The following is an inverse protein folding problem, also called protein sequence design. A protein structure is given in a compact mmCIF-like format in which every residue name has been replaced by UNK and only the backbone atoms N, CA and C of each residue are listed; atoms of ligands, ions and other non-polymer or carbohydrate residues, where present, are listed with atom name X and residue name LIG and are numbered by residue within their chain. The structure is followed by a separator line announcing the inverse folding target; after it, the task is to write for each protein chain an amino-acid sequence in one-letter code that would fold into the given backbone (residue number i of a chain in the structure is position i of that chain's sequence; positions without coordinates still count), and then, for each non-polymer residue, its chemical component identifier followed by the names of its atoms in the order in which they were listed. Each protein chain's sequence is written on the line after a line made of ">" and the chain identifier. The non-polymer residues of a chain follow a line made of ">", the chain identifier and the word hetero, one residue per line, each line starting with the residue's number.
data_IF_726166885550
#
_entry.id   IF_726166885550
#
_cell.length_a   1.000
_cell.length_b   1.000
_cell.length_c   1.000
_cell.angle_alpha   90.00
_cell.angle_beta   90.00
_cell.angle_gamma   90.00
#
_symmetry.space_group_name_H-M   'P 1'
#
loop_
_entity.id
_entity.type
_entity.pdbx_description
1 polymer ?
#
# COMPACT_ATOMS: atom_id res chain seq x y z
N UNK A 1 5.70 22.57 -2.63
CA UNK A 1 4.95 21.32 -1.65
C UNK A 1 4.14 21.02 -2.29
N UNK A 2 3.21 19.72 -2.90
CA UNK A 2 1.85 19.57 -2.75
C UNK A 2 1.47 19.41 -1.43
N UNK A 3 0.22 19.70 -1.16
CA UNK A 3 -0.36 19.95 -0.27
C UNK A 3 -1.18 18.13 0.06
N UNK A 4 -1.59 18.17 1.67
CA UNK A 4 -2.10 16.74 1.68
C UNK A 4 -3.64 16.62 1.00
N UNK A 5 -3.97 17.59 0.52
CA UNK A 5 -5.38 17.64 -0.52
C UNK A 5 -4.47 17.05 -1.88
N UNK A 6 -3.46 17.46 -2.48
CA UNK A 6 -3.27 16.83 -3.34
C UNK A 6 -2.98 15.35 -3.29
N UNK A 7 -2.52 14.90 -2.04
CA UNK A 7 -1.85 13.70 -2.06
C UNK A 7 -2.72 12.49 -1.85
N UNK A 8 -4.04 13.12 -1.28
CA UNK A 8 -5.51 12.20 -1.30
C UNK A 8 -6.08 12.06 -2.41
N UNK A 9 -6.24 13.18 -3.37
CA UNK A 9 -6.70 13.26 -4.83
C UNK A 9 -5.98 12.29 -5.73
N UNK A 10 -4.47 12.66 -5.58
CA UNK A 10 -3.74 11.42 -6.57
C UNK A 10 -4.32 10.16 -6.12
N UNK A 11 -3.52 9.74 -4.78
CA UNK A 11 -4.14 8.53 -3.87
C UNK A 11 -5.42 7.96 -4.18
N UNK A 12 -6.66 8.48 -4.28
CA UNK A 12 -7.78 8.42 -4.50
C UNK A 12 -7.75 7.77 -6.30
N UNK A 13 -7.20 8.86 -6.82
CA UNK A 13 -7.00 8.26 -8.39
C UNK A 13 -6.30 7.11 -8.61
N UNK A 14 -5.12 6.70 -7.54
CA UNK A 14 -4.52 5.46 -8.21
C UNK A 14 -5.46 4.20 -7.52
N UNK A 15 -5.94 3.89 -6.63
CA UNK A 15 -6.66 3.62 -6.02
C UNK A 15 -8.31 2.82 -7.53
N UNK A 16 -8.86 4.09 -7.94
CA UNK A 16 -9.23 3.74 -9.26
C UNK A 16 -8.80 3.32 -10.69
N UNK A 17 -7.89 3.97 -10.64
CA UNK A 17 -6.79 3.27 -11.53
C UNK A 17 -5.96 1.60 -11.27
N UNK A 18 -6.25 1.35 -10.06
CA UNK A 18 -6.00 -0.25 -9.95
C UNK A 18 -7.08 -1.34 -9.83
N UNK A 19 -8.01 -0.82 -9.19
CA UNK A 19 -9.37 -1.79 -9.45
C UNK A 19 -9.73 -1.73 -10.70
N UNK A 20 -9.83 -1.07 -11.65
CA UNK A 20 -9.80 -0.98 -13.44
C UNK A 20 -9.14 -2.42 -13.57
N UNK A 21 -7.63 -1.34 -13.86
CA UNK A 21 -6.55 -2.84 -14.06
C UNK A 21 -6.91 -4.33 -13.56
N UNK A 22 -7.23 -4.59 -12.17
CA UNK A 22 -7.80 -5.52 -11.19
C UNK A 22 -9.09 -6.24 -11.76
N UNK A 23 -10.17 -5.45 -12.26
CA UNK A 23 -10.96 -6.09 -12.93
C UNK A 23 -11.03 -6.77 -14.22
N UNK A 24 -9.83 -6.21 -15.12
CA UNK A 24 -9.94 -6.58 -16.61
C UNK A 24 -9.13 -8.03 -16.04
N UNK A 25 -8.96 -8.72 -14.87
CA UNK A 25 -8.45 -9.66 -14.76
C UNK A 25 -9.08 -11.34 -14.90
N UNK A 26 -8.58 -12.08 -15.52
CA UNK A 26 -9.84 -13.68 -15.60
C UNK A 26 -10.64 -13.68 -14.20
N UNK A 27 -11.78 -13.85 -14.45
CA UNK A 27 -12.48 -14.24 -13.27
C UNK A 27 -11.85 -15.48 -12.48
N UNK A 28 -11.55 -15.02 -10.63
CA UNK A 28 -12.12 -15.64 -9.83
C UNK A 28 -10.25 -16.21 -9.81
N UNK A 29 -9.26 -14.82 -10.75
CA UNK A 29 -7.65 -14.65 -9.93
C UNK A 29 -7.24 -13.68 -9.19
N UNK A 30 -8.56 -12.74 -9.40
CA UNK A 30 -8.35 -11.28 -7.94
C UNK A 30 -9.31 -11.51 -6.88
N UNK A 31 -9.10 -11.45 -5.82
CA UNK A 31 -9.64 -11.18 -4.67
C UNK A 31 -9.77 -9.68 -4.40
N UNK A 32 -10.96 -8.79 -5.17
CA UNK A 32 -11.33 -7.59 -4.83
C UNK A 32 -12.44 -7.41 -4.99
N UNK A 33 -13.47 -6.18 -3.75
CA UNK A 33 -14.92 -6.53 -4.15
C UNK A 33 -14.85 -5.61 -5.57
N UNK A 34 -15.93 -5.96 -6.11
CA UNK A 34 -16.87 -5.90 -7.01
C UNK A 34 -16.82 -4.42 -7.40
N UNK A 35 -16.59 -3.32 -8.06
CA UNK A 35 -16.68 -1.85 -8.20
C UNK A 35 -18.14 -1.65 -8.81
N UNK A 36 -18.73 -0.90 -8.20
CA UNK A 36 -20.43 -0.71 -9.28
C UNK A 36 -19.86 0.62 -9.93
N UNK A 37 -19.45 1.61 -9.24
CA UNK A 37 -18.85 3.04 -9.76
C UNK A 37 -17.91 3.34 -8.92
N UNK A 38 -16.80 4.32 -9.42
CA UNK A 38 -16.05 4.60 -9.45
C UNK A 38 -15.88 6.42 -10.33
N UNK A 39 -15.45 7.45 -9.61
CA UNK A 39 -15.20 8.29 -10.11
C UNK A 39 -14.12 9.33 -9.63
N UNK A 40 -12.88 9.70 -10.61
CA UNK A 40 -11.78 10.34 -10.45
C UNK A 40 -11.59 11.87 -9.68
N UNK A 41 -11.20 12.28 -9.43
CA UNK A 41 -10.98 14.19 -9.12
C UNK A 41 -10.31 14.19 -10.93
N UNK A 42 -10.83 15.40 -11.26
CA UNK A 42 -9.94 16.43 -12.18
C UNK A 42 -10.18 17.71 -12.31
N UNK A 43 -9.57 17.99 -13.15
CA UNK A 43 -9.80 19.64 -13.35
C UNK A 43 -10.96 20.07 -13.04
N UNK A 44 -11.81 19.22 -14.08
CA UNK A 44 -13.68 19.48 -13.93
C UNK A 44 -14.27 19.13 -13.44
N UNK A 45 -14.07 18.29 -12.18
CA UNK A 45 -14.82 17.72 -10.40
C UNK A 45 -13.08 17.75 -9.67
N UNK A 46 -12.88 19.03 -9.32
CA UNK A 46 -12.07 19.05 -8.13
C UNK A 46 -12.54 18.56 -6.70
N UNK A 47 -13.51 18.72 -6.52
CA UNK A 47 -14.06 18.55 -5.19
C UNK A 47 -14.79 16.88 -5.03
N UNK A 48 -14.81 16.17 -5.85
CA UNK A 48 -15.55 14.67 -5.36
C UNK A 48 -15.00 13.72 -6.09
N UNK A 49 -14.53 12.62 -5.81
CA UNK A 49 -13.92 11.56 -6.16
C UNK A 49 -14.61 10.86 -5.15
N UNK A 50 -15.08 9.30 -5.48
CA UNK A 50 -15.47 8.09 -5.09
C UNK A 50 -15.69 6.60 -5.53
N UNK A 51 -15.65 5.99 -4.49
CA UNK A 51 -15.46 4.55 -5.22
C UNK A 51 -17.28 4.01 -4.23
N UNK A 52 -18.16 3.27 -5.28
CA UNK A 52 -18.95 2.68 -4.67
C UNK A 52 -18.93 0.86 -4.99
N UNK A 53 -18.73 0.38 -4.03
CA UNK A 53 -18.11 -1.04 -4.35
C UNK A 53 -19.24 -1.96 -3.70
N UNK A 54 -18.95 -3.49 -3.28
CA UNK A 54 -19.60 -4.67 -3.17
C UNK A 54 -19.86 -4.75 -1.69
N UNK A 55 -20.42 -4.28 -1.08
CA UNK A 55 -20.05 -4.41 0.78
C UNK A 55 -20.08 -5.94 0.87
N UNK A 56 -19.09 -6.67 0.93
CA UNK A 56 -18.54 -7.86 1.90
C UNK A 56 -19.20 -8.39 3.17
N UNK A 57 -19.79 -9.08 3.06
CA UNK A 57 -20.78 -9.42 4.56
C UNK A 57 -19.64 -11.07 5.76
N UNK A 58 -19.65 -11.15 7.04
CA UNK A 58 -19.61 -11.80 7.29
C UNK A 58 -17.61 -11.64 7.30
N UNK A 59 -17.25 -10.46 7.18
CA UNK A 59 -15.71 -10.58 7.33
C UNK A 59 -15.56 -10.90 8.83
N UNK A 60 -13.89 -11.64 8.81
CA UNK A 60 -13.19 -11.46 10.25
C UNK A 60 -12.27 -10.81 9.89
N UNK A 61 -11.53 -9.55 10.95
CA UNK A 61 -11.10 -8.62 10.86
C UNK A 61 -10.61 -8.64 12.52
N UNK A 62 -9.45 -8.78 12.72
CA UNK A 62 -8.53 -8.75 13.68
C UNK A 62 -7.27 -8.26 13.27
N UNK A 63 -6.60 -7.27 13.93
CA UNK A 63 -5.08 -6.70 13.97
C UNK A 63 -3.92 -7.18 14.38
N UNK A 64 -4.64 -8.11 15.36
CA UNK A 64 -3.61 -8.87 16.54
C UNK A 64 -3.52 -10.36 15.86
N UNK A 65 -4.53 -10.87 14.43
CA UNK A 65 -4.90 -12.11 14.03
C UNK A 65 -3.31 -12.73 14.18
N UNK A 66 -3.02 -14.06 14.35
CA UNK A 66 -2.02 -14.87 13.79
C UNK A 66 -2.50 -15.58 12.44
N UNK A 67 -1.91 -15.43 11.33
CA UNK A 67 -2.14 -16.11 10.17
C UNK A 67 -1.24 -17.36 10.28
N UNK A 68 -1.75 -18.44 10.03
CA UNK A 68 -1.45 -19.90 10.00
C UNK A 68 -0.52 -19.55 7.94
N UNK A 69 0.23 -20.34 8.06
CA UNK A 69 0.68 -20.48 6.89
C UNK A 69 0.32 -20.82 5.61
N UNK A 70 -1.04 -21.21 5.65
CA UNK A 70 -2.02 -21.31 4.86
C UNK A 70 -2.68 -19.90 4.32
N UNK A 71 -3.04 -19.28 5.29
CA UNK A 71 -3.78 -17.77 4.93
C UNK A 71 -2.73 -17.23 4.65
N UNK A 72 -1.31 -17.03 4.79
CA UNK A 72 -0.24 -15.95 4.47
C UNK A 72 0.06 -16.76 2.99
N UNK A 73 0.18 -18.31 2.26
CA UNK A 73 0.03 -18.20 1.27
C UNK A 73 -0.88 -17.86 0.31
N UNK A 74 -2.28 -17.47 0.64
CA UNK A 74 -3.72 -17.05 0.04
C UNK A 74 -3.09 -15.49 -0.41
N UNK A 75 -2.58 -15.14 0.40
CA UNK A 75 -1.99 -13.68 0.25
C UNK A 75 -1.06 -13.38 -0.55
N UNK A 76 0.01 -14.28 -0.85
CA UNK A 76 1.30 -13.97 -1.40
C UNK A 76 1.13 -14.53 -2.98
N UNK A 77 -0.24 -15.77 -2.66
CA UNK A 77 -0.47 -16.13 -4.42
C UNK A 77 -1.17 -15.05 -4.86
N UNK A 78 -1.71 -13.95 -3.86
CA UNK A 78 -3.27 -13.48 -4.14
C UNK A 78 -1.77 -12.11 -5.00
N UNK A 79 -0.85 -11.18 -4.46
CA UNK A 79 0.32 -10.65 -4.42
C UNK A 79 1.04 -10.83 -5.68
N UNK A 80 1.84 -11.95 -6.21
CA UNK A 80 1.85 -13.03 -7.08
C UNK A 80 1.51 -12.63 -8.57
N UNK A 81 -0.07 -12.61 -9.07
CA UNK A 81 -0.74 -12.60 -9.71
C UNK A 81 -1.25 -11.15 -10.18
N UNK A 82 -1.20 -10.15 -9.07
CA UNK A 82 -1.36 -8.40 -9.28
C UNK A 82 0.47 -8.05 -10.22
N UNK A 83 1.58 -8.51 -9.19
CA UNK A 83 2.37 -8.02 -9.91
C UNK A 83 2.66 -8.77 -11.21
N UNK A 84 2.70 -9.91 -11.35
CA UNK A 84 2.68 -10.43 -12.59
C UNK A 84 1.98 -10.32 -13.83
N UNK A 85 0.61 -9.84 -13.18
CA UNK A 85 -0.37 -8.79 -14.59
C UNK A 85 -0.01 -7.50 -14.63
N UNK A 86 1.19 -7.21 -13.92
CA UNK A 86 1.20 -5.67 -15.01
C UNK A 86 3.10 -5.49 -15.23
N UNK A 87 3.43 -6.59 -15.03
CA UNK A 87 4.59 -6.55 -15.89
C UNK A 87 4.31 -6.17 -17.51
N UNK A 88 3.57 -6.57 -17.60
CA UNK A 88 2.87 -6.03 -19.61
C UNK A 88 2.34 -5.13 -19.62
N UNK A 89 1.73 -4.13 -18.33
CA UNK A 89 1.31 -2.57 -18.35
C UNK A 89 1.95 -1.92 -19.07
N UNK A 90 1.90 -1.19 -20.76
CA UNK A 90 2.40 -0.31 -20.86
C UNK A 90 3.06 0.72 -20.15
N UNK A 91 3.85 1.77 -20.39
CA UNK A 91 4.54 2.88 -19.82
C UNK A 91 3.51 3.90 -19.68
N UNK A 92 3.04 3.82 -20.68
CA UNK A 92 1.74 5.17 -20.69
C UNK A 92 0.79 4.84 -19.51
N UNK A 93 0.32 3.74 -18.80
CA UNK A 93 -0.46 3.19 -17.88
C UNK A 93 0.02 3.39 -16.59
N UNK A 94 0.84 3.45 -16.65
CA UNK A 94 1.66 3.10 -15.32
C UNK A 94 1.80 4.51 -14.29
N UNK A 95 1.53 5.44 -15.74
CA UNK A 95 1.61 6.78 -14.58
C UNK A 95 0.07 7.12 -13.91
N UNK A 96 -0.77 6.38 -14.25
CA UNK A 96 -1.91 6.33 -13.96
C UNK A 96 -1.98 5.68 -12.69
N UNK A 97 -1.03 5.27 -12.01
CA UNK A 97 -0.50 4.40 -10.93
C UNK A 97 0.25 5.36 -9.78
N UNK A 98 0.33 5.23 -8.32
CA UNK A 98 1.36 6.30 -7.54
C UNK A 98 2.27 6.27 -7.93
N UNK A 99 3.18 7.63 -8.46
CA UNK A 99 4.49 7.74 -9.10
C UNK A 99 5.06 7.96 -7.56
N UNK A 100 6.38 7.48 -7.58
CA UNK A 100 7.32 8.07 -6.53
C UNK A 100 6.39 7.77 -4.52
N UNK A 101 5.59 6.75 -4.08
CA UNK A 101 5.24 6.90 -3.34
C UNK A 101 6.00 7.07 -1.80
N UNK A 102 7.23 6.84 -2.11
CA UNK A 102 7.96 6.80 -0.77
C UNK A 102 8.57 8.23 -0.02
N UNK A 103 8.87 8.69 -1.59
CA UNK A 103 9.52 10.20 -1.82
C UNK A 103 8.37 10.94 -1.31
N UNK A 104 7.18 11.06 -1.37
CA UNK A 104 5.87 12.14 -1.73
C UNK A 104 5.33 11.53 -0.09
N UNK A 105 5.26 10.03 0.62
CA UNK A 105 4.78 9.82 1.57
C UNK A 105 6.20 11.17 3.14
N UNK A 106 7.31 10.42 2.41
CA UNK A 106 8.37 11.06 3.10
C UNK A 106 8.00 12.54 4.10
N UNK A 107 7.89 13.35 2.53
CA UNK A 107 7.69 14.62 2.44
C UNK A 107 6.38 14.70 3.59
N UNK A 108 5.51 14.60 3.59
CA UNK A 108 4.08 14.75 4.04
C UNK A 108 4.12 14.00 5.90
N UNK A 109 5.05 12.87 5.98
CA UNK A 109 4.81 11.66 6.92
C UNK A 109 5.84 11.37 7.99
N UNK A 110 7.10 11.87 7.40
CA UNK A 110 8.42 11.63 8.12
C UNK A 110 9.25 12.76 8.09
N UNK A 111 8.48 14.08 8.31
CA UNK A 111 9.66 14.90 8.52
C UNK A 111 10.61 14.87 9.51
N UNK A 112 11.98 15.69 9.16
CA UNK A 112 13.54 15.08 9.79
C UNK A 112 13.57 15.33 11.17
N UNK A 113 12.77 16.69 11.61
CA UNK A 113 12.03 16.75 13.24
C UNK A 113 10.98 15.69 13.64
N UNK A 114 10.35 15.08 13.23
CA UNK A 114 9.32 14.04 13.76
C UNK A 114 10.37 12.78 13.97
N UNK A 115 11.06 12.55 13.22
CA UNK A 115 12.08 11.52 13.08
C UNK A 115 12.83 11.30 14.37
N UNK A 116 13.39 12.50 14.19
CA UNK A 116 14.31 12.69 15.37
C UNK A 116 13.91 12.45 16.85
N UNK A 117 12.36 13.13 16.74
CA UNK A 117 11.66 13.35 18.15
C UNK A 117 11.13 11.76 18.12
N UNK A 118 11.18 11.11 17.14
CA UNK A 118 10.54 9.00 17.52
C UNK A 118 12.06 8.77 18.28
N UNK A 119 12.81 8.71 17.38
CA UNK A 119 14.40 8.14 18.07
C UNK A 119 14.70 8.80 19.36
N UNK A 120 14.89 10.02 20.16
CA UNK A 120 14.58 10.42 21.31
C UNK A 120 14.00 9.59 22.29
N UNK A 121 12.54 9.71 22.03
CA UNK A 121 11.34 8.73 22.28
C UNK A 121 11.67 7.34 22.77
N UNK A 122 12.28 6.87 21.55
CA UNK A 122 12.72 5.37 21.88
C UNK A 122 14.18 5.59 22.51
N UNK A 123 14.96 6.24 22.82
CA UNK A 123 16.20 6.43 23.19
C UNK A 123 15.54 6.87 25.38
N UNK A 124 14.19 6.98 25.39
CA UNK A 124 13.80 7.65 26.94
C UNK A 124 13.04 6.39 27.22
N UNK A 125 12.29 5.17 26.56
CA UNK A 125 11.24 4.45 27.05
C UNK A 125 11.77 3.89 27.49
N UNK A 126 10.45 3.27 29.03
CA UNK A 126 11.25 2.34 29.78
C UNK A 126 12.24 2.81 30.61
N UNK A 127 12.90 4.29 30.95
CA UNK A 127 13.91 4.59 31.46
C UNK A 127 15.45 4.09 30.74
N UNK A 128 15.28 4.15 29.72
CA UNK A 128 16.49 4.14 28.34
C UNK A 128 16.39 2.30 28.24
N UNK A 129 15.55 1.64 27.95
CA UNK A 129 15.74 0.32 27.71
C UNK A 129 16.06 0.50 26.31
N UNK A 130 15.73 1.09 25.60
CA UNK A 130 16.28 0.91 24.17
C UNK A 130 17.18 2.22 23.59
N UNK A 131 18.11 2.64 24.53
CA UNK A 131 18.77 3.31 24.49
C UNK A 131 20.20 3.45 23.31
N UNK A 132 20.33 1.93 23.44
CA UNK A 132 21.63 1.80 22.59
C UNK A 132 21.11 1.01 21.42
N UNK A 133 20.12 0.85 20.73
CA UNK A 133 19.11 0.55 19.84
C UNK A 133 18.94 2.06 19.29
N UNK A 134 18.43 2.88 20.01
CA UNK A 134 17.84 4.68 19.06
C UNK A 134 19.12 5.15 19.04
N UNK A 135 20.36 4.76 19.21
CA UNK A 135 21.56 5.15 19.27
C UNK A 135 22.08 4.69 17.57
N UNK A 136 22.11 3.22 17.80
CA UNK A 136 22.52 2.63 16.54
C UNK A 136 21.27 3.01 15.52
N UNK A 137 19.76 2.96 15.50
CA UNK A 137 19.10 3.36 14.58
C UNK A 137 19.31 5.09 13.91
N UNK A 138 19.57 6.21 14.88
CA UNK A 138 20.06 7.31 14.78
C UNK A 138 21.42 7.14 13.74
N UNK A 139 22.05 5.96 13.94
CA UNK A 139 23.01 5.85 12.99
C UNK A 139 22.95 5.91 11.37
N UNK A 140 22.39 4.71 11.23
CA UNK A 140 21.51 4.18 9.86
C UNK A 140 20.28 4.93 9.60
N UNK A 141 19.67 5.97 10.08
CA UNK A 141 18.57 6.41 9.53
C UNK A 141 18.71 7.20 8.02
N UNK A 142 19.54 7.81 8.46
CA UNK A 142 20.19 8.59 6.96
C UNK A 142 20.23 7.87 5.71
N UNK A 143 20.26 6.53 6.23
CA UNK A 143 20.60 5.87 4.78
C UNK A 143 19.22 4.93 4.39
N UNK A 144 18.36 4.52 5.66
CA UNK A 144 17.07 3.87 6.03
C UNK A 144 15.99 5.21 4.96
N UNK A 145 16.49 5.66 5.29
CA UNK A 145 15.33 7.00 4.52
C UNK A 145 16.13 7.81 3.23
N UNK A 146 16.58 7.41 2.54
CA UNK A 146 16.88 7.72 1.08
C UNK A 146 15.97 7.40 0.01
N UNK A 147 14.52 8.33 0.40
CA UNK A 147 13.59 7.58 -0.27
C UNK A 147 13.61 8.17 -1.95
N UNK A 148 14.01 8.54 -2.20
CA UNK A 148 14.63 8.99 -3.72
C UNK A 148 15.47 7.75 -4.15
N UNK A 149 16.18 6.93 -3.67
CA UNK A 149 16.77 5.69 -3.81
C UNK A 149 16.15 4.28 -3.50
N UNK A 150 14.90 4.97 -2.91
CA UNK A 150 14.02 3.98 -2.75
C UNK A 150 12.72 3.45 -3.76
N UNK A 151 12.34 4.76 -3.77
CA UNK A 151 11.65 5.10 -5.36
C UNK A 151 12.28 4.16 -6.10
N UNK A 152 13.52 4.50 -6.77
CA UNK A 152 14.59 4.01 -7.89
C UNK A 152 15.12 2.30 -7.60
N UNK A 153 14.75 1.54 -6.83
CA UNK A 153 15.59 0.50 -6.52
C UNK A 153 15.09 -0.63 -7.56
N UNK A 154 14.03 -0.40 -7.63
CA UNK A 154 13.81 -1.65 -8.88
C UNK A 154 15.10 -1.57 -10.35
N UNK A 155 15.15 -0.29 -10.30
CA UNK A 155 15.34 0.36 -11.61
C UNK A 155 17.42 -0.30 -11.47
N UNK A 156 17.69 0.50 -10.02
CA UNK A 156 18.99 -0.01 -9.71
C UNK A 156 19.61 -1.40 -9.60
N UNK A 157 18.61 -2.44 -9.20
CA UNK A 157 18.85 -3.58 -9.31
C UNK A 157 18.74 -4.23 -10.98
N UNK A 158 17.87 -3.68 -11.85
CA UNK A 158 17.41 -4.22 -13.14
C UNK A 158 16.64 -5.26 -13.04
N UNK A 159 15.37 -4.55 -12.19
CA UNK A 159 14.43 -5.39 -11.93
C UNK A 159 12.82 -4.75 -12.59
N UNK A 160 11.83 -5.07 -13.42
CA UNK A 160 10.59 -5.06 -13.91
C UNK A 160 9.85 -4.65 -12.71
N UNK A 161 9.70 -3.28 -13.12
CA UNK A 161 8.46 -2.43 -11.96
C UNK A 161 7.14 -3.10 -12.72
N UNK A 162 6.61 -3.65 -11.27
CA UNK A 162 5.06 -3.90 -10.96
C UNK A 162 4.66 -3.44 -10.10
N UNK A 163 3.28 -3.10 -10.63
CA UNK A 163 1.55 -2.70 -9.67
C UNK A 163 2.01 -3.67 -8.37
N UNK A 164 2.12 -2.78 -7.17
CA UNK A 164 2.56 -3.25 -5.97
C UNK A 164 1.12 -2.46 -5.60
N UNK A 165 0.99 -3.11 -4.34
CA UNK A 165 -0.41 -2.33 -2.95
C UNK A 165 0.15 -1.11 -2.39
N UNK A 166 1.51 -1.28 -2.06
CA UNK A 166 2.36 -0.06 -1.19
C UNK A 166 1.48 -0.01 0.25
N UNK A 167 0.53 -0.55 0.74
CA UNK A 167 0.21 -0.80 1.86
C UNK A 167 -0.61 -1.84 2.45
N UNK A 168 0.21 -3.22 1.66
CA UNK A 168 -0.42 -4.49 2.33
C UNK A 168 -0.44 -5.14 3.87
N UNK A 169 -1.04 -5.14 4.50
CA UNK A 169 -1.03 -4.94 6.01
C UNK A 169 -2.18 -6.20 6.29
N UNK A 170 -2.60 -6.53 7.70
CA UNK A 170 -3.71 -7.67 8.07
C UNK A 170 -5.14 -6.88 8.03
N UNK A 171 -5.30 -5.11 7.80
CA UNK A 171 -6.55 -4.83 8.07
C UNK A 171 -6.57 -4.56 6.34
N UNK A 172 -5.83 -4.45 5.42
CA UNK A 172 -6.74 -4.03 4.17
C UNK A 172 -6.56 -5.50 3.56
N UNK A 173 -6.66 -7.06 4.13
CA UNK A 173 -6.93 -8.67 3.94
C UNK A 173 -8.54 -8.61 4.67
N UNK A 174 -9.46 -8.36 3.65
CA UNK A 174 -10.53 -9.03 4.68
C UNK A 174 -10.58 -10.72 4.19
N UNK A 175 -10.92 -11.40 5.51
CA UNK A 175 -10.89 -12.43 5.11
C UNK A 175 -12.86 -13.02 5.82
N UNK A 176 -12.95 -14.33 5.41
CA UNK A 176 -14.55 -15.18 5.81
C UNK A 176 -13.69 -16.51 6.42
N UNK A 177 -14.56 -16.74 7.55
CA UNK A 177 -14.40 -17.95 7.96
C UNK A 177 -15.08 -18.92 6.84
N UNK A 178 -14.16 -19.79 6.69
CA UNK A 178 -14.12 -21.24 5.52
C UNK A 178 -14.41 -22.57 6.67
N UNK A 179 -14.19 -23.91 6.11
CA UNK A 179 -14.21 -24.72 6.74
C UNK A 179 -13.33 -25.46 6.94
N UNK A 180 -11.80 -24.77 6.61
CA UNK A 180 -10.90 -24.88 6.93
C UNK A 180 -9.87 -23.96 7.57
N UNK A 181 -10.54 -22.82 8.27
CA UNK A 181 -9.64 -21.60 8.79
C UNK A 181 -9.68 -19.74 7.98
N UNK A 182 -9.16 -19.46 7.99
CA UNK A 182 -9.92 -18.35 7.31
C UNK A 182 -9.26 -18.35 5.47
N UNK A 183 -10.64 -17.56 4.87
CA UNK A 183 -10.29 -17.63 3.48
C UNK A 183 -10.45 -16.26 2.49
N UNK A 184 -9.28 -15.72 2.22
CA UNK A 184 -9.09 -14.35 1.41
C UNK A 184 -10.17 -14.06 0.43
N UNK A 185 -11.35 -13.14 1.05
CA UNK A 185 -12.39 -12.86 0.63
C UNK A 185 -12.15 -11.54 -0.33
N UNK A 186 -11.25 -10.76 0.41
CA UNK A 186 -11.17 -9.54 -0.66
C UNK A 186 -9.68 -8.60 -0.15
N UNK A 187 -8.56 -8.04 -0.89
CA UNK A 187 -7.65 -6.72 -0.59
C UNK A 187 -8.12 -5.46 -1.04
N UNK A 188 -8.38 -4.78 -0.40
CA UNK A 188 -8.99 -3.37 -0.33
C UNK A 188 -7.79 -2.25 -0.11
N UNK A 189 -8.21 -1.09 -0.31
CA UNK A 189 -6.95 0.22 0.01
C UNK A 189 -5.77 0.44 -0.60
N UNK A 190 -6.13 0.62 -1.92
CA UNK A 190 -5.22 0.46 -3.20
C UNK A 190 -4.59 1.93 -3.51
N UNK A 191 -4.97 2.54 -2.16
CA UNK A 191 -4.51 4.40 -2.24
C UNK A 191 -3.10 5.18 -2.57
N UNK A 192 -2.23 4.49 -2.17
CA UNK A 192 -0.48 3.86 -2.48
C UNK A 192 -0.07 2.34 -3.59
N UNK A 193 -0.88 2.06 -4.18
CA UNK A 193 -0.45 1.68 -5.34
C UNK A 193 0.49 1.87 -6.52
N UNK A 194 1.92 1.42 -6.46
CA UNK A 194 2.81 1.60 -7.30
C UNK A 194 2.67 1.00 -8.74
#
# INVERSE_FOLDING_TARGET
>A
MASFADFQQKAHNSEVATYDHLSKLPKGKTVVPKIYVAKMFSDCNPLKGYIIMEYIQNIEIDILASFSLREVKQVLRFKAIVEASSIDVPPEHRKDFFDAPFGKMAELFLPEEEVNKAIETLRTVEGGRLANEAQRLQGIVPELLDFEWVDNLADELGMDRVLCHGDLYPMNTLWKQGDNGLELAAVIDYQVSE
#
